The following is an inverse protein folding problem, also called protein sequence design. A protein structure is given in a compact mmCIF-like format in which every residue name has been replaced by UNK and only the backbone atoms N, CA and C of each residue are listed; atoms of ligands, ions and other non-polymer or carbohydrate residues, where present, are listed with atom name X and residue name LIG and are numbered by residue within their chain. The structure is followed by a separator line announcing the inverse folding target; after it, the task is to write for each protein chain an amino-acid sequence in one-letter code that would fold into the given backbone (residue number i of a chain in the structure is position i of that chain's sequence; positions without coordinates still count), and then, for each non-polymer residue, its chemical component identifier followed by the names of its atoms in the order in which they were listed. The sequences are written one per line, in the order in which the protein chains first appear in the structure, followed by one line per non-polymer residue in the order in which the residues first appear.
data_IF_053078983358
#
_entry.id   IF_053078983358
#
_cell.length_a   1.000
_cell.length_b   1.000
_cell.length_c   1.000
_cell.angle_alpha   90.00
_cell.angle_beta   90.00
_cell.angle_gamma   90.00
#
_symmetry.space_group_name_H-M   'P 1'
#
loop_
_entity.id
_entity.type
_entity.pdbx_description
1 polymer ?
#
# COMPACT_ATOMS: atom_id res chain seq x y z
N UNK A 1 -10.78 -18.96 11.29
CA UNK A 1 -11.13 -19.18 9.71
C UNK A 1 -11.06 -17.78 8.83
N UNK A 2 -11.34 -16.61 9.63
CA UNK A 2 -11.30 -15.47 9.11
C UNK A 2 -10.09 -14.68 8.90
N UNK A 3 -9.27 -15.19 9.94
CA UNK A 3 -7.43 -14.59 9.58
C UNK A 3 -7.19 -15.00 8.70
N UNK A 4 -7.48 -16.28 8.13
CA UNK A 4 -6.98 -16.94 6.97
C UNK A 4 -7.35 -16.39 5.52
N UNK A 5 -8.79 -16.37 5.48
CA UNK A 5 -9.12 -15.92 4.41
C UNK A 5 -8.68 -13.94 3.90
N UNK A 6 -8.86 -13.54 5.26
CA UNK A 6 -8.09 -12.30 5.31
C UNK A 6 -6.70 -12.45 5.06
N UNK A 7 -5.70 -12.73 5.38
CA UNK A 7 -4.66 -13.16 4.63
C UNK A 7 -4.57 -13.56 3.54
N UNK A 8 -5.44 -14.52 2.89
CA UNK A 8 -5.50 -14.89 1.19
C UNK A 8 -5.99 -13.85 0.54
N UNK A 9 -6.91 -12.54 0.93
CA UNK A 9 -7.20 -11.68 0.37
C UNK A 9 -6.00 -10.69 0.02
N UNK A 10 -5.53 -10.60 0.93
CA UNK A 10 -4.40 -9.59 0.79
C UNK A 10 -3.09 -9.82 0.34
N UNK A 11 -2.72 -11.51 0.22
CA UNK A 11 -1.47 -12.12 -0.71
C UNK A 11 -2.42 -12.12 -2.50
N UNK A 12 -3.62 -12.46 -2.39
CA UNK A 12 -4.04 -12.49 -3.32
C UNK A 12 -4.38 -11.18 -4.31
N UNK A 13 -4.46 -10.14 -3.49
CA UNK A 13 -4.40 -8.48 -4.07
C UNK A 13 -3.16 -8.21 -4.25
N UNK A 14 -1.79 -8.24 -3.20
CA UNK A 14 -0.58 -8.03 -3.97
C UNK A 14 -0.19 -8.87 -4.88
N UNK A 15 -0.29 -10.01 -5.27
CA UNK A 15 -0.39 -10.59 -6.29
C UNK A 15 -0.61 -10.51 -7.97
N UNK A 16 -1.52 -9.84 -7.45
CA UNK A 16 -2.61 -8.74 -8.61
C UNK A 16 -1.85 -7.25 -9.40
N UNK A 17 -1.23 -6.87 -8.03
CA UNK A 17 -0.36 -5.88 -7.89
C UNK A 17 0.92 -6.30 -8.73
N UNK A 18 1.74 -7.49 -8.20
CA UNK A 18 3.10 -7.60 -8.94
C UNK A 18 2.89 -7.84 -9.82
N UNK A 19 1.68 -8.63 -10.63
CA UNK A 19 1.72 -9.05 -12.35
C UNK A 19 1.54 -7.57 -12.94
N UNK A 20 0.95 -6.85 -12.25
CA UNK A 20 0.61 -5.41 -13.47
C UNK A 20 1.79 -4.40 -13.27
N UNK A 21 2.89 -4.63 -12.31
CA UNK A 21 3.63 -3.86 -12.38
C UNK A 21 5.12 -4.32 -12.58
N UNK A 22 4.96 -5.98 -13.38
CA UNK A 22 5.93 -6.67 -13.66
C UNK A 22 6.89 -5.78 -14.97
N UNK A 23 5.95 -5.44 -15.98
CA UNK A 23 6.42 -5.39 -17.38
C UNK A 23 6.52 -3.74 -17.20
N UNK A 24 6.92 -3.12 -16.59
CA UNK A 24 7.09 -1.60 -16.81
C UNK A 24 8.61 -1.21 -16.61
N UNK A 25 9.20 -0.76 -17.27
CA UNK A 25 10.40 -0.01 -17.34
C UNK A 25 10.99 0.75 -16.53
N UNK A 26 12.09 1.23 -15.69
CA UNK A 26 12.71 1.73 -14.83
C UNK A 26 11.89 2.81 -14.71
N UNK A 27 12.02 3.60 -16.02
CA UNK A 27 11.83 5.17 -16.67
C UNK A 27 10.41 5.37 -16.54
N UNK A 28 9.75 4.31 -17.05
CA UNK A 28 8.09 4.78 -16.97
C UNK A 28 7.49 4.52 -15.53
N UNK A 29 8.23 4.34 -14.32
CA UNK A 29 7.94 4.33 -13.09
C UNK A 29 7.35 5.73 -12.92
N UNK A 30 8.17 6.45 -13.37
CA UNK A 30 8.03 7.98 -13.12
C UNK A 30 7.28 9.27 -13.96
N UNK A 31 7.45 8.39 -15.04
CA UNK A 31 6.03 8.93 -16.37
C UNK A 31 4.81 9.20 -15.90
N UNK A 32 4.51 10.22 -15.96
CA UNK A 32 2.67 10.53 -15.91
C UNK A 32 2.01 11.23 -16.77
N UNK A 33 1.44 10.40 -17.56
CA UNK A 33 0.40 11.02 -18.72
C UNK A 33 -0.59 11.92 -18.92
N UNK A 34 -0.67 13.26 -19.86
CA UNK A 34 -1.13 14.06 -19.44
C UNK A 34 -2.98 13.85 -19.03
N UNK A 35 -3.04 13.15 -19.83
CA UNK A 35 -4.50 12.59 -19.14
C UNK A 35 -5.18 11.77 -17.94
N UNK A 36 -3.75 11.88 -17.16
CA UNK A 36 -4.31 10.77 -15.99
C UNK A 36 -2.90 11.21 -14.94
N UNK A 37 -3.43 12.09 -14.12
CA UNK A 37 -2.43 12.59 -12.93
C UNK A 37 -2.02 11.43 -12.04
N UNK A 38 -1.77 10.14 -12.42
CA UNK A 38 -0.73 9.50 -11.38
C UNK A 38 0.57 8.62 -12.03
N UNK A 39 1.09 7.95 -11.46
CA UNK A 39 2.54 7.75 -12.12
C UNK A 39 2.83 6.24 -11.40
N UNK A 40 3.23 4.96 -11.58
CA UNK A 40 3.62 4.14 -11.14
C UNK A 40 4.39 4.37 -9.18
N UNK A 41 5.11 5.16 -9.45
CA UNK A 41 5.74 5.66 -7.85
C UNK A 41 4.80 6.62 -7.08
N UNK A 42 4.05 7.22 -7.57
CA UNK A 42 2.82 7.52 -6.64
C UNK A 42 1.61 6.37 -6.31
N UNK A 43 1.73 5.17 -7.33
CA UNK A 43 0.47 4.48 -6.78
C UNK A 43 1.22 3.68 -6.10
N UNK A 44 2.63 2.53 -6.40
CA UNK A 44 2.97 2.09 -5.16
C UNK A 44 3.13 2.54 -3.61
N UNK A 45 3.81 4.14 -3.76
CA UNK A 45 3.96 4.58 -2.89
C UNK A 45 2.85 4.75 -2.02
N UNK A 46 1.59 5.29 -3.00
CA UNK A 46 0.60 5.12 -1.96
C UNK A 46 -0.17 4.08 -1.52
N UNK A 47 0.22 2.78 -2.20
CA UNK A 47 -0.09 1.71 -1.32
C UNK A 47 0.50 1.43 -0.46
N UNK A 48 1.77 1.48 -0.41
CA UNK A 48 2.77 1.56 0.86
C UNK A 48 2.42 2.09 2.24
N UNK A 49 1.91 3.02 1.75
CA UNK A 49 1.04 3.87 3.02
C UNK A 49 -0.10 3.83 3.63
N UNK A 50 -0.84 3.74 2.71
CA UNK A 50 -2.25 2.76 3.33
C UNK A 50 -2.20 1.44 3.32
N UNK A 51 -1.34 0.43 3.46
CA UNK A 51 -0.76 -0.86 3.95
C UNK A 51 -0.17 -0.77 5.24
N UNK A 52 0.61 0.59 5.40
CA UNK A 52 1.06 1.33 6.43
C UNK A 52 -0.24 1.48 7.94
N UNK A 53 -1.22 2.09 7.79
CA UNK A 53 -2.08 2.90 8.09
C UNK A 53 -3.35 1.42 8.39
N UNK A 54 -3.58 0.54 7.57
CA UNK A 54 -4.65 -0.16 7.87
C UNK A 54 -4.21 -1.88 7.96
N UNK A 55 -3.27 -2.35 7.37
CA UNK A 55 -2.87 -3.65 7.73
C UNK A 55 -1.38 -3.50 9.21
N UNK A 56 -0.99 -2.44 9.54
CA UNK A 56 -0.30 -2.02 10.97
C UNK A 56 -0.60 -1.44 11.76
N UNK A 57 -0.76 0.10 11.53
CA UNK A 57 -1.04 1.35 12.58
C UNK A 57 -2.23 0.46 13.24
N UNK A 58 -3.32 0.45 12.16
CA UNK A 58 -4.86 0.12 12.82
C UNK A 58 -4.82 -1.70 13.69
N UNK A 59 -3.89 -1.73 13.72
CA UNK A 59 -4.03 -3.50 13.78
C UNK A 59 -2.58 -3.49 15.86
N UNK A 60 -1.70 -3.23 15.24
CA UNK A 60 -0.56 -3.33 16.15
C UNK A 60 -0.13 -1.43 16.39
N UNK A 61 -0.53 -0.66 15.98
CA UNK A 61 -0.18 0.58 16.16
C UNK A 61 1.53 0.75 15.81
N UNK A 62 2.13 2.07 15.99
CA UNK A 62 3.50 2.36 15.83
C UNK A 62 4.41 0.97 15.71
N UNK A 63 4.55 0.81 14.75
CA UNK A 63 5.40 -0.42 14.73
C UNK A 63 7.32 -0.22 14.47
N UNK A 64 7.74 -0.64 14.96
CA UNK A 64 9.68 -0.23 14.99
C UNK A 64 10.57 -0.64 13.80
N UNK A 65 10.17 -1.43 13.30
CA UNK A 65 10.46 -2.16 11.47
C UNK A 65 9.81 -1.20 10.90
N UNK A 66 8.90 -0.64 10.55
CA UNK A 66 8.69 0.02 9.44
C UNK A 66 9.28 1.42 9.66
N UNK A 67 9.25 1.95 11.12
CA UNK A 67 9.81 3.14 11.65
C UNK A 67 11.75 3.48 11.12
N UNK A 68 11.97 2.38 11.17
CA UNK A 68 13.27 2.63 10.48
C UNK A 68 13.76 2.33 9.15
N UNK A 69 12.72 1.48 8.41
CA UNK A 69 13.36 1.86 7.79
C UNK A 69 12.25 2.79 6.16
N UNK A 70 10.93 3.24 6.77
CA UNK A 70 10.11 4.34 6.06
C UNK A 70 9.61 5.30 7.00
N UNK A 71 10.57 6.56 6.45
CA UNK A 71 10.01 8.13 7.01
C UNK A 71 8.58 8.21 6.73
N UNK A 72 7.52 7.85 7.71
CA UNK A 72 6.43 8.24 7.41
C UNK A 72 5.57 9.31 7.11
N UNK A 73 6.39 10.69 7.71
CA UNK A 73 5.84 12.17 7.60
C UNK A 73 6.57 12.36 6.37
N UNK A 74 7.42 11.56 5.40
CA UNK A 74 7.94 12.22 3.98
C UNK A 74 7.02 11.16 3.19
N UNK A 75 6.54 9.88 3.62
CA UNK A 75 5.16 9.20 2.80
C UNK A 75 4.06 9.77 2.61
N UNK A 76 4.04 10.70 3.58
CA UNK A 76 2.93 11.25 3.68
C UNK A 76 2.75 12.29 2.61
N UNK A 77 3.69 13.65 3.14
CA UNK A 77 4.35 14.02 1.69
C UNK A 77 3.66 13.74 0.26
N UNK A 78 4.59 12.64 0.59
CA UNK A 78 4.99 12.24 -0.97
C UNK A 78 3.74 11.73 -2.01
N UNK A 79 2.84 10.77 -0.82
CA UNK A 79 1.81 9.95 -1.57
C UNK A 79 0.66 9.95 -0.73
N UNK A 80 0.55 10.85 -0.06
CA UNK A 80 -0.87 10.77 0.68
C UNK A 80 -1.93 11.74 -0.27
N UNK A 81 -3.11 11.44 0.34
CA UNK A 81 -4.57 12.10 -0.38
C UNK A 81 -3.98 13.57 -0.50
N UNK A 82 -4.53 13.56 -2.00
CA UNK A 82 -3.97 15.46 -2.41
C UNK A 82 -2.80 15.88 -3.03
N UNK A 83 -1.96 14.79 -2.62
CA UNK A 83 -0.54 14.76 -2.92
C UNK A 83 -0.04 14.65 -4.67
N UNK A 84 1.01 15.31 -4.80
CA UNK A 84 0.95 15.38 -6.77
C UNK A 84 2.09 14.30 -7.22
N UNK A 85 1.81 13.46 -7.96
CA UNK A 85 2.64 12.82 -8.61
C UNK A 85 3.73 13.03 -8.88
N UNK A 86 3.90 14.54 -9.61
CA UNK A 86 4.84 14.98 -10.12
C UNK A 86 6.09 16.06 -9.14
N UNK A 87 5.17 15.75 -8.19
CA UNK A 87 6.04 16.66 -6.72
C UNK A 87 7.45 15.68 -6.14
N UNK A 88 8.20 16.78 -5.94
CA UNK A 88 9.36 15.92 -5.30
C UNK A 88 10.08 14.52 -6.21
N UNK A 89 9.97 14.51 -7.12
CA UNK A 89 10.73 13.95 -7.89
C UNK A 89 11.95 13.03 -7.69
N UNK A 90 12.96 13.79 -6.92
CA UNK A 90 14.50 13.71 -6.88
C UNK A 90 14.47 13.38 -5.38
N UNK A 91 13.43 13.78 -4.24
CA UNK A 91 13.24 13.17 -3.11
C UNK A 91 12.65 11.71 -2.86
N UNK A 92 11.94 11.36 -4.29
CA UNK A 92 10.84 10.15 -3.80
C UNK A 92 12.02 8.74 -3.85
N UNK A 93 11.50 7.78 -3.18
CA UNK A 93 12.67 6.56 -3.46
C UNK A 93 12.53 6.04 -4.92
N UNK A 94 13.50 5.89 -5.04
CA UNK A 94 13.72 4.95 -6.59
C UNK A 94 12.83 3.85 -6.52
N UNK A 95 12.50 3.18 -7.97
CA UNK A 95 11.82 1.88 -8.15
C UNK A 95 12.21 0.63 -7.12
N UNK A 96 13.65 0.93 -7.42
CA UNK A 96 14.11 -0.70 -6.76
C UNK A 96 13.76 -0.34 -5.07
N UNK A 97 14.00 0.74 -4.38
CA UNK A 97 13.73 1.12 -2.63
C UNK A 97 12.43 0.69 -2.46
N UNK A 98 11.42 1.77 -3.21
CA UNK A 98 9.85 1.37 -3.47
C UNK A 98 9.58 -0.05 -3.43
N UNK A 99 9.89 -0.68 -4.41
CA UNK A 99 9.75 -2.36 -3.81
C UNK A 99 10.12 -3.30 -2.98
N UNK A 100 11.23 -2.66 -2.45
CA UNK A 100 11.77 -3.35 -1.04
C UNK A 100 11.06 -3.04 -0.19
N UNK A 101 10.61 -1.36 -0.08
CA UNK A 101 9.73 -1.03 0.94
C UNK A 101 8.45 -2.14 0.85
N UNK A 102 7.76 -1.84 -0.09
CA UNK A 102 6.42 -3.06 -0.42
C UNK A 102 6.84 -4.53 -0.10
N UNK A 103 7.62 -4.78 -0.01
CA UNK A 103 7.98 -6.19 0.34
C UNK A 103 7.95 -6.46 1.72
N UNK A 104 8.33 -5.53 2.38
CA UNK A 104 8.88 -5.23 3.86
C UNK A 104 7.78 -4.70 4.19
N UNK A 105 6.38 -4.18 3.90
CA UNK A 105 5.61 -3.93 4.83
C UNK A 105 4.90 -5.24 4.67
N UNK A 106 4.71 -6.20 3.16
CA UNK A 106 3.62 -6.74 3.28
C UNK A 106 4.10 -8.33 4.19
N UNK A 107 5.53 -8.06 4.41
CA UNK A 107 6.24 -9.29 5.00
C UNK A 107 5.93 -8.86 6.70
N UNK A 108 5.97 -7.67 7.06
CA UNK A 108 5.34 -7.53 8.49
C UNK A 108 4.19 -7.41 8.80
N UNK A 109 3.00 -6.83 7.83
CA UNK A 109 1.39 -7.04 8.04
C UNK A 109 1.15 -8.71 8.26
N UNK A 110 2.05 -9.39 7.52
CA UNK A 110 1.42 -10.81 7.27
C UNK A 110 2.14 -11.25 9.10
N UNK A 111 2.95 -10.77 9.62
CA UNK A 111 3.73 -10.97 11.25
C UNK A 111 2.50 -10.73 12.15
N UNK A 112 1.98 -9.20 11.61
CA UNK A 112 1.19 -8.76 12.62
C UNK A 112 -0.13 -9.66 12.84
N UNK A 113 -0.59 -9.74 11.16
CA UNK A 113 -1.96 -10.45 11.42
C UNK A 113 -1.87 -11.82 11.97
N UNK A 114 -0.74 -12.51 11.67
CA UNK A 114 -0.71 -14.10 12.42
C UNK A 114 -0.97 -13.97 14.01
N UNK A 115 -0.30 -12.72 14.97
CA UNK A 115 -0.51 -12.56 16.09
C UNK A 115 -1.94 -12.33 16.39
N UNK A 116 -3.13 -11.91 15.90
CA UNK A 116 -4.15 -11.82 15.90
C UNK A 116 -5.09 -12.89 16.35
N UNK A 117 -5.57 -13.00 17.37
CA UNK A 117 -7.03 -14.08 17.48
C UNK A 117 -8.00 -13.72 17.26
N UNK A 118 -9.44 -14.77 16.85
CA UNK A 118 -10.33 -14.03 15.99
C UNK A 118 -11.41 -12.89 16.81
N UNK A 119 -10.88 -13.19 17.93
CA UNK A 119 -11.57 -12.15 19.05
C UNK A 119 -11.16 -10.64 19.07
N UNK A 120 -9.21 -10.76 18.62
CA UNK A 120 -9.25 -9.39 18.58
C UNK A 120 -9.31 -8.20 17.39
N UNK A 121 -10.28 -9.18 16.20
CA UNK A 121 -10.74 -8.60 15.02
C UNK A 121 -12.19 -7.59 15.27
N UNK A 122 -12.65 -8.14 16.21
CA UNK A 122 -13.64 -6.89 16.76
C UNK A 122 -13.68 -5.72 17.47
N UNK A 123 -11.68 -5.73 17.87
CA UNK A 123 -11.70 -4.66 18.46
C UNK A 123 -11.65 -3.43 17.59
N UNK A 124 -11.68 -2.33 18.35
CA UNK A 124 -11.00 -0.83 17.52
C UNK A 124 -9.70 -0.68 17.09
N UNK A 125 -9.41 -0.40 16.27
CA UNK A 125 -8.35 -0.29 15.55
C UNK A 125 -7.75 0.76 16.90
N UNK A 126 -6.30 -0.09 16.65
CA UNK A 126 -5.42 0.86 17.70
C UNK A 126 -4.72 2.06 17.62
N UNK A 127 -4.73 2.59 15.98
CA UNK A 127 -4.97 4.21 15.86
C UNK A 127 -6.31 4.58 14.68
N UNK A 128 -6.97 5.28 15.00
CA UNK A 128 -8.00 5.94 14.62
C UNK A 128 -7.39 5.84 13.40
N UNK A 129 -8.95 5.18 12.75
CA UNK A 129 -8.57 4.86 10.95
C UNK A 129 -10.18 6.03 10.79
N UNK A 130 -9.77 6.64 9.99
CA UNK A 130 -10.09 7.80 8.92
C UNK A 130 -11.68 6.52 7.92
N UNK A 131 -11.59 5.36 7.53
CA UNK A 131 -11.98 4.60 6.80
C UNK A 131 -13.40 3.50 7.70
N UNK A 132 -12.73 3.15 8.99
CA UNK A 132 -13.51 2.08 9.31
C UNK A 132 -12.91 2.10 10.76
N UNK A 133 -13.51 1.27 11.48
CA UNK A 133 -13.56 1.48 13.20
C UNK A 133 -12.35 -0.37 13.55
N UNK A 134 -13.36 -0.81 13.70
CA UNK A 134 -12.91 -2.80 13.79
C UNK A 134 -11.16 -2.89 13.20
N UNK A 135 -10.61 -3.60 13.73
CA UNK A 135 -8.79 -4.33 13.03
C UNK A 135 -9.55 -5.29 11.98
N UNK A 136 -11.02 -5.74 12.13
CA UNK A 136 -11.41 -6.54 10.92
C UNK A 136 -11.42 -5.93 9.61
N UNK A 137 -12.34 -4.89 9.98
CA UNK A 137 -12.89 -3.77 9.01
C UNK A 137 -11.48 -3.00 8.04
N UNK A 138 -10.51 -2.61 9.23
CA UNK A 138 -9.46 -2.41 8.40
C UNK A 138 -8.35 -3.41 7.39
N UNK A 139 -8.25 -4.70 7.87
CA UNK A 139 -7.85 -5.67 7.11
C UNK A 139 -8.89 -6.01 6.06
N UNK A 140 -9.95 -6.10 5.70
CA UNK A 140 -10.65 -6.24 4.59
C UNK A 140 -10.85 -4.69 3.78
N UNK A 141 -10.83 -3.86 4.17
CA UNK A 141 -9.90 -2.26 3.66
C UNK A 141 -8.90 -2.66 3.15
N UNK A 142 -8.25 -2.78 3.39
CA UNK A 142 -6.79 -3.14 2.72
C UNK A 142 -6.73 -3.78 1.39
N UNK A 143 -7.32 -4.40 1.59
CA UNK A 143 -7.39 -5.53 0.05
C UNK A 143 -7.76 -4.79 -0.98
N UNK A 144 -9.21 -4.50 -0.73
CA UNK A 144 -10.10 -3.56 -0.99
C UNK A 144 -9.89 -2.04 -1.74
N UNK A 145 -8.87 -1.48 -0.85
CA UNK A 145 -8.60 -0.23 -1.26
C UNK A 145 -6.89 -0.66 -2.42
N UNK A 146 -6.52 -1.79 -2.03
CA UNK A 146 -5.20 -1.82 -2.83
C UNK A 146 -5.48 -2.66 -4.14
N UNK A 147 -7.17 -3.31 -4.18
CA UNK A 147 -7.50 -3.34 -5.54
C UNK A 147 -8.33 -2.68 -6.27
N UNK A 148 -8.55 -1.14 -5.74
CA UNK A 148 -9.10 0.31 -6.75
C UNK A 148 -7.54 0.98 -7.14
N UNK A 149 -6.47 0.50 -6.50
CA UNK A 149 -5.40 1.14 -7.37
C UNK A 149 -4.94 0.00 -7.98
N UNK A 150 -5.18 -1.37 -8.18
CA UNK A 150 -4.87 -2.04 -9.30
C UNK A 150 -5.64 -1.79 -10.45
N UNK A 151 -6.77 -1.85 -10.55
CA UNK A 151 -7.58 -1.01 -11.56
C UNK A 151 -6.59 0.57 -11.88
N UNK A 152 -6.48 1.21 -11.20
CA UNK A 152 -5.72 2.39 -11.94
C UNK A 152 -4.05 2.51 -12.17
N UNK A 153 -3.37 1.63 -11.90
CA UNK A 153 -2.03 1.07 -12.32
C UNK A 153 -2.30 0.08 -13.65
N UNK A 154 -3.48 -0.47 -13.96
CA UNK A 154 -3.91 -1.34 -15.07
C UNK A 154 -4.43 -0.51 -16.41
N UNK A 155 -4.84 0.84 -16.12
CA UNK A 155 -5.19 1.51 -16.79
C UNK A 155 -3.84 2.72 -17.31
N UNK A 156 -3.16 2.68 -16.14
CA UNK A 156 -1.58 3.14 -16.30
C UNK A 156 -1.21 2.72 -17.47
N UNK A 157 -1.07 1.39 -17.46
CA UNK A 157 -0.47 0.08 -17.91
C UNK A 157 -0.49 0.25 -19.86
N UNK A 158 -2.18 0.57 -20.08
CA UNK A 158 -2.80 0.52 -21.08
C UNK A 158 -2.35 1.94 -21.81
N UNK A 159 -2.34 3.28 -21.02
CA UNK A 159 -1.76 4.30 -21.45
C UNK A 159 -0.53 4.57 -22.01
N UNK A 160 0.37 4.00 -21.55
CA UNK A 160 2.03 3.96 -21.53
C UNK A 160 2.81 2.83 -22.37
N UNK A 161 1.53 1.48 -22.60
CA UNK A 161 2.15 0.81 -23.33
C UNK A 161 1.16 0.29 -24.68
N UNK A 162 0.20 1.20 -25.27
CA UNK A 162 -0.10 1.35 -25.97
C UNK A 162 0.36 2.56 -27.27
#
# INVERSE_FOLDING_TARGET
MKINLLKDQILFTKEKTDKLIADFSQEAWFETPNILNTNLNWQIGHIILANYLHGVASISGSNSAVKERINIPDFVKFYGPNSNPIDFENEKPTQKELLKMYDLMFSIIETEIEKLSEVDLEDNTVVPNPAVKTKYEALVWLSHHQSWHNGQIAVLNRILNN
#
